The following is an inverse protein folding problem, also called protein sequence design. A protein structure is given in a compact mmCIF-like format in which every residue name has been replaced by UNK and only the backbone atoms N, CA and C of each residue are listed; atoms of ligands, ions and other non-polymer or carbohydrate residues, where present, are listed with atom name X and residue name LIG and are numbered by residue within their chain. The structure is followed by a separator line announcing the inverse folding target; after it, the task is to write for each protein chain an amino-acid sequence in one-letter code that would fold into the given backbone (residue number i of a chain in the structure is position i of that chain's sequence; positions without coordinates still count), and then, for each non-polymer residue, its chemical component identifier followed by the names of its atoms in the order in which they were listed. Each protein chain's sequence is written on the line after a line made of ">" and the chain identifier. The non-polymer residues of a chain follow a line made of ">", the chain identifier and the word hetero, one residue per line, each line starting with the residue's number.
data_IF_346029137329
#
_entry.id   IF_346029137329
#
_cell.length_a   1.000
_cell.length_b   1.000
_cell.length_c   1.000
_cell.angle_alpha   90.00
_cell.angle_beta   90.00
_cell.angle_gamma   90.00
#
_symmetry.space_group_name_H-M   'P 1'
#
loop_
_entity.id
_entity.type
_entity.pdbx_description
1 polymer ?
#
# COMPACT_ATOMS: atom_id res chain seq x y z
N UNK A 1 30.34 -2.74 -19.94
CA UNK A 1 28.72 -2.72 -19.59
C UNK A 1 28.76 -3.14 -17.96
N UNK A 2 28.53 -1.95 -17.64
CA UNK A 2 28.72 -1.79 -15.92
C UNK A 2 27.58 -2.16 -15.70
N UNK A 3 27.16 -3.11 -14.96
CA UNK A 3 25.78 -3.08 -14.81
C UNK A 3 24.74 -2.13 -13.62
N UNK A 4 23.70 -1.82 -14.41
CA UNK A 4 22.93 -1.04 -13.53
C UNK A 4 23.08 -1.60 -12.32
N UNK A 5 24.11 -0.71 -11.25
CA UNK A 5 24.31 -0.66 -9.99
C UNK A 5 23.14 0.25 -9.60
N UNK A 6 21.75 -0.08 -9.18
CA UNK A 6 20.61 0.69 -8.90
C UNK A 6 21.07 1.07 -7.43
N UNK A 7 21.27 2.05 -6.89
CA UNK A 7 21.29 2.71 -5.47
C UNK A 7 20.25 1.71 -4.54
N UNK A 8 21.18 1.34 -3.77
CA UNK A 8 21.20 -0.17 -3.19
C UNK A 8 19.62 0.31 -2.41
N UNK A 9 19.57 0.92 -1.68
CA UNK A 9 17.86 1.50 -0.69
C UNK A 9 17.01 1.81 -2.05
N UNK A 10 17.09 2.15 -3.65
CA UNK A 10 16.07 2.35 -4.37
C UNK A 10 15.71 0.81 -4.66
N UNK A 11 15.95 0.06 -5.06
CA UNK A 11 15.77 -0.93 -5.10
C UNK A 11 15.09 -2.30 -4.08
N UNK A 12 15.72 -1.59 -2.81
CA UNK A 12 15.03 -2.36 -1.56
C UNK A 12 13.41 -1.46 -1.61
N UNK A 13 13.45 -0.76 -1.95
CA UNK A 13 11.70 0.41 -1.87
C UNK A 13 11.18 -0.54 -2.66
N UNK A 14 11.40 -0.56 -4.11
CA UNK A 14 10.39 -1.46 -5.19
C UNK A 14 10.27 -2.93 -4.36
N UNK A 15 11.05 -3.18 -4.18
CA UNK A 15 10.31 -5.05 -3.85
C UNK A 15 9.51 -5.19 -2.73
N UNK A 16 10.02 -3.76 -1.79
CA UNK A 16 8.62 -3.51 -0.58
C UNK A 16 7.84 -2.68 -0.84
N UNK A 17 7.52 -2.28 -2.05
CA UNK A 17 6.44 -1.87 -2.73
C UNK A 17 5.46 -3.11 -3.85
N UNK A 18 6.35 -3.60 -4.20
CA UNK A 18 5.87 -4.86 -4.84
C UNK A 18 4.98 -6.17 -4.01
N UNK A 19 5.80 -5.85 -2.96
CA UNK A 19 4.93 -6.94 -2.10
C UNK A 19 3.74 -6.37 -0.97
N UNK A 20 3.71 -5.13 -0.81
CA UNK A 20 2.55 -4.50 -0.75
C UNK A 20 1.20 -4.25 -1.62
N UNK A 21 1.75 -4.18 -3.03
CA UNK A 21 1.03 -4.98 -4.07
C UNK A 21 0.25 -6.28 -3.92
N UNK A 22 1.43 -7.08 -3.92
CA UNK A 22 0.96 -8.36 -3.98
C UNK A 22 -0.11 -8.37 -2.84
N UNK A 23 0.10 -7.76 -1.65
CA UNK A 23 -1.09 -8.31 -0.63
C UNK A 23 -2.04 -7.72 -0.91
N UNK A 24 -2.40 -6.01 -1.20
CA UNK A 24 -3.31 -5.54 -2.04
C UNK A 24 -4.34 -6.19 -2.78
N UNK A 25 -3.31 -7.09 -3.57
CA UNK A 25 -4.26 -7.72 -5.12
C UNK A 25 -4.97 -9.19 -4.46
N UNK A 26 -4.34 -9.65 -2.90
CA UNK A 26 -4.87 -10.85 -2.10
C UNK A 26 -6.05 -10.77 -1.76
N UNK A 27 -5.65 -9.72 -0.72
CA UNK A 27 -6.96 -9.27 -0.37
C UNK A 27 -8.04 -8.63 -0.99
N UNK A 28 -8.13 -7.86 -2.25
CA UNK A 28 -8.86 -7.04 -3.00
C UNK A 28 -9.62 -8.09 -3.89
N UNK A 29 -8.57 -9.52 -4.34
CA UNK A 29 -9.28 -10.32 -5.94
C UNK A 29 -9.62 -11.39 -5.33
N UNK A 30 -8.56 -11.78 -4.66
CA UNK A 30 -8.95 -13.24 -3.27
C UNK A 30 -9.55 -13.01 -2.30
N UNK A 31 -10.09 -12.00 -1.89
CA UNK A 31 -10.69 -11.70 -0.41
C UNK A 31 -10.35 -12.59 0.53
N UNK A 32 -9.07 -12.27 0.77
CA UNK A 32 -8.12 -12.90 1.81
C UNK A 32 -8.01 -11.42 3.21
N UNK A 33 -8.85 -11.80 3.45
CA UNK A 33 -9.54 -10.64 4.13
C UNK A 33 -8.70 -11.05 6.23
N UNK A 34 -8.73 -12.32 5.67
CA UNK A 34 -7.58 -12.56 6.75
C UNK A 34 -6.40 -12.50 7.25
N UNK A 35 -5.77 -11.83 6.05
CA UNK A 35 -4.66 -10.94 6.30
C UNK A 35 -4.57 -9.50 7.20
N UNK A 36 -5.99 -9.26 7.26
CA UNK A 36 -6.14 -7.82 8.25
C UNK A 36 -6.41 -8.61 9.48
N UNK A 37 -5.16 -7.71 10.44
CA UNK A 37 -5.22 -7.91 11.58
C UNK A 37 -6.10 -7.63 12.39
N UNK A 38 -6.86 -8.38 13.02
CA UNK A 38 -8.29 -7.98 13.99
C UNK A 38 -9.39 -8.00 12.84
N UNK A 39 -9.37 -9.23 12.01
CA UNK A 39 -10.54 -9.58 11.02
C UNK A 39 -11.55 -10.11 12.11
N UNK A 40 -12.58 -10.03 12.48
CA UNK A 40 -13.67 -11.03 12.80
C UNK A 40 -14.50 -11.13 12.24
N UNK A 41 -15.01 -12.49 11.38
CA UNK A 41 -16.09 -12.41 10.53
C UNK A 41 -17.42 -12.66 10.97
N UNK A 42 -17.89 -12.53 12.20
CA UNK A 42 -18.90 -12.55 13.01
C UNK A 42 -18.99 -11.13 12.86
N UNK A 43 -18.16 -10.01 12.81
CA UNK A 43 -18.82 -8.46 13.05
C UNK A 43 -18.62 -7.45 11.62
N UNK A 44 -18.44 -8.27 10.72
CA UNK A 44 -18.61 -7.85 9.25
C UNK A 44 -19.84 -8.11 8.63
N UNK A 45 -20.36 -7.37 8.23
CA UNK A 45 -21.92 -7.54 7.74
C UNK A 45 -21.65 -7.97 5.93
N UNK A 46 -20.51 -7.32 5.25
CA UNK A 46 -20.88 -7.94 3.66
C UNK A 46 -18.59 -7.51 4.04
N UNK A 47 -18.15 -8.89 3.23
CA UNK A 47 -16.42 -9.23 3.90
C UNK A 47 -16.10 -8.55 1.82
N UNK A 48 -17.02 -8.26 1.21
CA UNK A 48 -16.79 -8.23 0.13
C UNK A 48 -16.29 -6.79 -0.27
N UNK A 49 -16.97 -6.39 0.55
CA UNK A 49 -16.90 -4.42 0.45
C UNK A 49 -15.76 -4.25 1.42
N UNK A 50 -15.41 -5.06 2.48
CA UNK A 50 -14.12 -4.80 3.08
C UNK A 50 -12.70 -5.59 2.11
N UNK A 51 -13.03 -6.15 1.42
CA UNK A 51 -11.50 -6.66 0.54
C UNK A 51 -11.49 -5.56 -0.13
N UNK A 52 -12.99 -4.94 -0.71
CA UNK A 52 -12.30 -4.01 -2.19
C UNK A 52 -11.59 -2.85 -1.77
N UNK A 53 -12.51 -2.23 -0.41
CA UNK A 53 -12.05 -1.26 0.41
C UNK A 53 -10.43 -1.34 0.86
N UNK A 54 -10.52 -2.45 1.26
CA UNK A 54 -9.04 -2.47 2.56
C UNK A 54 -8.06 -2.87 1.32
N UNK A 55 -8.04 -3.94 0.31
CA UNK A 55 -7.05 -4.06 -1.08
C UNK A 55 -6.66 -2.86 -1.76
N UNK A 56 -8.28 -2.13 -2.49
CA UNK A 56 -8.03 -1.12 -2.99
C UNK A 56 -6.86 -0.49 -2.90
N UNK A 57 -6.73 0.24 -1.37
CA UNK A 57 -6.22 1.07 -0.59
C UNK A 57 -4.95 0.84 -0.74
N UNK A 58 -4.80 -0.84 -0.45
CA UNK A 58 -3.25 -1.40 0.05
C UNK A 58 -2.80 -1.48 -1.28
N UNK A 59 -3.34 -1.57 -2.74
CA UNK A 59 -2.41 -1.49 -3.96
C UNK A 59 -2.51 -0.12 -3.79
N UNK A 60 -3.37 1.08 -3.86
CA UNK A 60 -2.76 2.15 -3.88
C UNK A 60 -1.51 2.46 -3.62
N UNK A 61 -1.02 2.29 -1.87
CA UNK A 61 -0.28 2.22 -0.89
C UNK A 61 0.91 1.71 -2.17
N UNK A 62 1.48 0.51 -2.23
CA UNK A 62 1.82 -0.42 -2.99
C UNK A 62 2.58 0.37 -4.23
N UNK A 63 1.55 1.09 -4.83
CA UNK A 63 2.25 1.40 -6.23
C UNK A 63 2.56 2.64 -6.15
N UNK A 64 1.79 3.90 -4.71
CA UNK A 64 2.95 4.85 -4.93
C UNK A 64 4.18 4.29 -4.44
N UNK A 65 4.81 3.35 -3.36
CA UNK A 65 5.72 2.99 -3.22
C UNK A 65 7.17 2.43 -4.22
N UNK A 66 6.30 1.59 -5.12
CA UNK A 66 6.93 1.15 -6.46
C UNK A 66 7.49 2.52 -6.95
N UNK A 67 6.53 3.57 -7.31
CA UNK A 67 6.89 4.86 -8.07
C UNK A 67 7.84 5.38 -7.37
N UNK A 68 7.74 5.70 -5.91
CA UNK A 68 8.84 6.51 -5.18
C UNK A 68 10.33 5.66 -5.15
N UNK A 69 10.01 3.84 -5.21
CA UNK A 69 11.62 3.69 -5.43
C UNK A 69 11.65 3.69 -6.87
N UNK A 70 11.24 3.38 -7.73
CA UNK A 70 11.65 3.67 -9.23
C UNK A 70 12.69 5.27 -9.44
N UNK A 71 11.39 6.31 -8.93
CA UNK A 71 12.08 7.59 -8.93
C UNK A 71 13.71 7.77 -8.25
N UNK A 72 13.83 7.34 -7.11
CA UNK A 72 15.10 7.34 -5.91
C UNK A 72 15.97 6.45 -6.53
N UNK A 73 15.73 5.25 -7.58
CA UNK A 73 16.68 4.36 -8.08
C UNK A 73 17.32 5.26 -9.16
N UNK A 74 16.50 6.42 -9.60
CA UNK A 74 17.11 7.13 -10.88
C UNK A 74 17.91 8.14 -10.71
N UNK A 75 18.19 8.15 -9.64
CA UNK A 75 19.02 9.41 -8.85
C UNK A 75 17.76 10.72 -8.53
N UNK A 76 16.75 10.96 -9.02
CA UNK A 76 15.95 11.73 -8.62
C UNK A 76 15.59 11.97 -7.07
N UNK A 77 16.55 12.68 -6.38
CA UNK A 77 16.03 12.94 -4.85
C UNK A 77 16.19 13.88 -4.80
N UNK A 78 14.89 14.28 -3.93
CA UNK A 78 14.61 15.87 -3.34
C UNK A 78 13.92 15.44 -1.93
N UNK A 79 14.12 16.10 -1.23
CA UNK A 79 13.79 16.64 0.19
C UNK A 79 12.06 16.85 0.11
N UNK A 80 11.81 17.35 -1.09
CA UNK A 80 10.52 17.46 -1.08
C UNK A 80 9.45 16.35 -1.60
N UNK A 81 10.40 15.87 -2.35
CA UNK A 81 9.55 14.04 -2.69
C UNK A 81 9.51 13.21 -1.71
N UNK A 82 10.66 13.40 -1.07
CA UNK A 82 10.51 12.35 0.92
C UNK A 82 9.24 13.08 1.43
N UNK A 83 9.24 14.42 1.49
CA UNK A 83 7.62 14.86 2.41
C UNK A 83 6.42 14.61 1.70
N UNK A 84 6.89 14.80 0.01
CA UNK A 84 5.06 14.33 -0.70
C UNK A 84 4.80 12.85 -0.42
N UNK A 85 6.15 12.09 -0.48
CA UNK A 85 5.57 10.39 0.27
C UNK A 85 5.45 10.03 1.22
N UNK A 86 5.66 10.67 2.64
CA UNK A 86 5.59 10.49 3.63
C UNK A 86 3.85 11.07 3.65
N UNK A 87 3.49 12.03 3.34
CA UNK A 87 2.11 12.86 3.30
C UNK A 87 1.35 11.78 2.89
N UNK A 88 1.55 11.20 1.80
CA UNK A 88 1.13 10.62 0.53
C UNK A 88 0.84 9.07 1.67
N UNK A 89 1.59 8.54 2.23
CA UNK A 89 1.27 7.36 3.08
C UNK A 89 0.69 7.62 3.88
N UNK A 90 0.77 8.66 4.82
CA UNK A 90 0.14 9.36 6.36
C UNK A 90 -1.55 9.21 5.50
N UNK A 91 -1.69 10.30 4.24
CA UNK A 91 -2.83 10.48 3.98
C UNK A 91 -3.89 8.94 3.50
N UNK A 92 -3.14 7.98 3.00
CA UNK A 92 -4.03 6.75 2.44
C UNK A 92 -4.03 6.15 3.73
N UNK A 93 -3.06 5.80 4.70
CA UNK A 93 -3.41 5.29 6.14
C UNK A 93 -4.64 6.02 6.58
N UNK A 94 -4.74 7.37 7.36
CA UNK A 94 -5.55 7.97 7.67
C UNK A 94 -7.14 7.70 6.84
N UNK A 95 -6.82 7.68 5.52
CA UNK A 95 -8.06 7.54 4.67
C UNK A 95 -8.57 5.99 4.96
N UNK A 96 -7.80 5.37 4.68
CA UNK A 96 -8.03 3.47 5.40
C UNK A 96 -9.11 3.49 6.74
N UNK A 97 -8.58 4.39 7.74
CA UNK A 97 -8.64 4.24 9.19
C UNK A 97 -9.79 4.66 9.30
N UNK A 98 -10.29 5.99 8.75
CA UNK A 98 -11.77 6.86 8.31
C UNK A 98 -13.01 5.83 7.93
N UNK A 99 -12.25 5.22 6.84
CA UNK A 99 -13.49 4.08 5.77
C UNK A 99 -13.73 2.85 6.74
N UNK A 100 -12.50 2.25 7.16
CA UNK A 100 -13.43 1.20 7.71
C UNK A 100 -13.77 1.27 9.31
N UNK A 101 -13.90 2.75 9.78
CA UNK A 101 -15.10 3.22 11.06
C UNK A 101 -15.97 3.39 10.01
N UNK A 102 -16.05 4.05 9.20
CA UNK A 102 -17.78 4.24 8.51
C UNK A 102 -18.84 3.25 8.42
N UNK A 103 -17.94 2.30 8.17
CA UNK A 103 -18.95 1.23 7.69
C UNK A 103 -18.80 0.25 9.23
N UNK A 104 -17.96 -0.08 9.56
CA UNK A 104 -18.66 -0.68 11.33
C UNK A 104 -19.85 0.03 12.22
N UNK A 105 -20.29 0.88 11.74
CA UNK A 105 -21.52 1.84 12.35
C UNK A 105 -22.90 1.38 11.92
N UNK A 106 -23.06 0.50 11.34
CA UNK A 106 -24.87 0.35 10.35
C UNK A 106 -25.02 -1.16 11.29
#
# INVERSE_FOLDING_TARGET
>A
MDPLVLPESGALTVLVGLGVLVLGYLIKFRGWTFLLAGYDPNAVTDEAALADLAGGTIIRIGLTVVVFGIVTAVGATSSLLDTVFAIAILVAAVRLVYRVRKHTTA
#
